data_IF_194158452210
#
_entry.id   IF_194158452210
#
_cell.length_a   1.000
_cell.length_b   1.000
_cell.length_c   1.000
_cell.angle_alpha   90.00
_cell.angle_beta   90.00
_cell.angle_gamma   90.00
#
_symmetry.space_group_name_H-M   'P 1'
#
loop_
_entity.id
_entity.type
_entity.pdbx_description
1 polymer ?
#
# COMPACT_ATOMS: atom_id res chain seq x y z
N UNK A 1 2.36 10.29 62.46
CA UNK A 1 3.92 9.97 62.51
C UNK A 1 4.46 9.95 61.12
N UNK A 2 5.00 11.17 60.97
CA UNK A 2 5.94 11.69 59.28
C UNK A 2 7.30 10.74 59.25
N UNK A 3 7.80 11.26 57.78
CA UNK A 3 9.20 10.86 58.06
C UNK A 3 10.13 9.80 57.37
N UNK A 4 10.70 9.09 56.46
CA UNK A 4 11.11 9.80 55.56
C UNK A 4 11.65 9.50 54.39
N UNK A 5 11.92 9.80 53.04
CA UNK A 5 12.39 9.32 51.73
C UNK A 5 14.26 9.39 52.11
N UNK A 6 14.67 8.95 51.33
CA UNK A 6 15.81 9.08 50.71
C UNK A 6 15.92 9.18 49.29
N UNK A 7 16.33 10.41 48.70
CA UNK A 7 16.79 10.91 47.56
C UNK A 7 18.38 10.22 47.27
N UNK A 8 18.86 9.47 46.39
CA UNK A 8 19.89 9.41 46.09
C UNK A 8 20.06 8.98 44.08
N UNK A 9 20.43 10.19 43.79
CA UNK A 9 21.47 9.95 42.81
C UNK A 9 21.37 9.12 41.65
N UNK A 10 20.67 9.34 40.51
CA UNK A 10 20.81 8.85 39.05
C UNK A 10 22.27 8.93 38.46
N UNK A 11 22.68 8.03 38.52
CA UNK A 11 24.00 8.22 37.44
C UNK A 11 24.02 7.55 36.03
N UNK A 12 23.85 8.72 35.35
CA UNK A 12 23.91 8.88 34.06
C UNK A 12 25.21 8.42 33.19
N UNK A 13 24.64 6.79 32.57
CA UNK A 13 26.00 6.44 31.95
C UNK A 13 25.59 6.19 30.23
N UNK A 14 25.49 7.36 29.42
CA UNK A 14 24.62 7.51 28.06
C UNK A 14 26.12 7.65 27.32
N UNK A 15 26.65 7.04 26.54
CA UNK A 15 27.73 6.90 25.40
C UNK A 15 26.82 7.48 24.28
N UNK A 16 27.87 9.26 23.74
CA UNK A 16 27.71 9.95 22.85
C UNK A 16 27.51 9.15 21.68
N UNK A 17 27.00 9.39 20.25
CA UNK A 17 27.42 8.67 19.31
C UNK A 17 28.20 9.20 18.37
N UNK A 18 28.78 8.75 17.56
CA UNK A 18 30.18 8.99 16.38
C UNK A 18 29.97 10.27 15.24
N UNK A 19 30.32 11.17 15.42
CA UNK A 19 30.43 12.59 13.93
C UNK A 19 30.59 11.84 12.67
N UNK A 20 29.15 12.18 12.64
CA UNK A 20 28.79 12.23 10.85
C UNK A 20 29.94 13.02 10.11
N UNK A 21 30.46 12.36 8.96
CA UNK A 21 31.26 12.86 8.00
C UNK A 21 29.95 13.63 7.23
N UNK A 22 30.67 15.30 6.26
CA UNK A 22 30.18 15.55 5.52
C UNK A 22 29.84 14.91 4.57
N UNK A 23 28.21 15.45 4.00
CA UNK A 23 28.05 14.89 2.37
C UNK A 23 28.81 15.93 1.51
N UNK A 24 28.89 15.56 0.09
CA UNK A 24 29.65 15.96 -0.78
C UNK A 24 27.83 16.33 -1.67
N UNK A 25 27.91 17.86 -1.65
CA UNK A 25 27.14 18.48 -2.91
C UNK A 25 27.54 18.23 -4.13
N UNK A 26 26.52 17.79 -4.43
CA UNK A 26 26.48 17.19 -6.11
C UNK A 26 25.65 17.33 -6.71
N UNK A 27 24.88 18.73 -7.21
CA UNK A 27 24.07 19.11 -8.35
C UNK A 27 24.09 18.20 -9.19
N UNK A 28 22.94 17.77 -9.52
CA UNK A 28 22.64 16.59 -10.92
C UNK A 28 21.30 17.61 -10.90
N UNK A 29 21.76 18.41 -11.81
CA UNK A 29 20.56 19.62 -12.80
C UNK A 29 19.84 18.56 -13.49
N UNK A 30 18.92 17.50 -13.22
CA UNK A 30 17.95 16.81 -13.80
C UNK A 30 16.43 17.68 -14.47
N UNK A 31 16.38 18.08 -15.80
CA UNK A 31 15.53 18.70 -17.08
C UNK A 31 14.38 18.82 -16.01
N UNK A 32 13.60 20.25 -15.38
CA UNK A 32 12.34 20.18 -15.97
C UNK A 32 12.00 19.51 -17.04
N UNK A 33 10.63 18.74 -16.91
CA UNK A 33 10.25 17.89 -18.17
C UNK A 33 9.18 19.37 -18.73
N UNK A 34 9.40 19.98 -19.19
CA UNK A 34 8.95 21.28 -19.83
C UNK A 34 9.41 21.23 -21.45
N UNK A 35 8.68 20.54 -22.28
CA UNK A 35 8.83 20.88 -23.58
C UNK A 35 7.41 20.53 -24.07
N UNK A 36 6.90 22.11 -24.16
CA UNK A 36 5.76 22.16 -25.96
C UNK A 36 5.73 21.31 -26.40
N UNK A 37 4.48 20.33 -26.50
CA UNK A 37 4.15 19.73 -27.54
C UNK A 37 2.47 20.53 -28.24
N UNK A 38 2.61 20.60 -29.21
CA UNK A 38 1.81 21.43 -30.38
C UNK A 38 0.71 20.42 -30.55
N UNK A 39 -0.67 21.30 -30.71
CA UNK A 39 -2.38 21.31 -30.90
C UNK A 39 -2.35 20.12 -31.95
N UNK A 40 -3.62 19.40 -31.43
CA UNK A 40 -4.42 18.57 -32.90
C UNK A 40 -4.61 17.37 -32.82
N UNK A 41 -5.35 16.41 -32.25
CA UNK A 41 -5.96 15.84 -32.89
C UNK A 41 -6.92 14.75 -31.84
N UNK A 42 -8.28 14.98 -31.75
CA UNK A 42 -9.28 14.39 -32.03
C UNK A 42 -9.82 13.25 -31.36
N UNK A 43 -10.72 13.09 -30.90
CA UNK A 43 -11.25 11.85 -30.10
C UNK A 43 -11.87 10.48 -30.80
N UNK A 44 -11.79 9.36 -30.83
CA UNK A 44 -12.69 8.45 -29.70
C UNK A 44 -12.51 7.86 -29.14
N UNK A 45 -13.54 7.33 -28.09
CA UNK A 45 -13.92 6.14 -27.33
C UNK A 45 -12.75 5.32 -26.23
N UNK A 46 -12.53 5.43 -25.48
CA UNK A 46 -12.04 4.23 -24.55
C UNK A 46 -10.60 3.93 -24.60
N UNK A 47 -9.56 4.46 -24.51
CA UNK A 47 -8.04 3.89 -23.74
C UNK A 47 -8.15 3.44 -22.91
N UNK A 48 -8.49 1.50 -23.33
CA UNK A 48 -8.24 1.19 -22.51
C UNK A 48 -6.82 1.17 -21.93
N UNK A 49 -6.03 2.02 -21.06
CA UNK A 49 -4.86 2.39 -20.86
C UNK A 49 -4.13 1.43 -19.93
N UNK A 50 -3.71 0.39 -20.10
CA UNK A 50 -2.62 -1.13 -19.59
C UNK A 50 -1.51 -0.04 -19.75
N UNK A 51 -0.69 0.62 -18.94
CA UNK A 51 0.47 0.92 -18.77
C UNK A 51 0.92 -0.55 -18.50
N UNK A 52 1.88 -0.57 -19.04
CA UNK A 52 2.64 -2.10 -19.25
C UNK A 52 3.40 -2.84 -18.62
N UNK A 53 3.64 -2.19 -17.35
CA UNK A 53 4.99 -2.42 -16.40
C UNK A 53 4.53 -2.19 -14.83
N UNK A 54 3.40 -2.58 -14.40
CA UNK A 54 2.77 -2.82 -13.35
C UNK A 54 3.78 -3.27 -12.12
N UNK A 55 4.88 -2.46 -11.91
CA UNK A 55 5.67 -2.69 -10.83
C UNK A 55 5.26 -3.04 -9.10
N UNK A 56 3.69 -2.52 -9.19
CA UNK A 56 3.10 -2.91 -7.71
C UNK A 56 2.24 -4.09 -8.23
N UNK A 57 2.40 -4.76 -9.25
CA UNK A 57 0.99 -6.20 -9.81
C UNK A 57 1.91 -7.29 -8.84
N UNK A 58 1.07 -7.83 -8.40
CA UNK A 58 1.59 -9.47 -7.43
C UNK A 58 0.88 -10.70 -8.78
N UNK A 59 1.03 -11.63 -8.64
CA UNK A 59 0.52 -12.49 -8.96
C UNK A 59 0.81 -13.59 -7.91
N UNK A 60 -0.71 -14.04 -7.02
CA UNK A 60 -0.71 -14.87 -6.00
C UNK A 60 -1.28 -16.06 -6.10
N UNK A 61 -1.11 -16.89 -6.00
CA UNK A 61 -2.13 -18.19 -5.92
C UNK A 61 -3.08 -17.94 -4.61
N UNK A 62 -4.33 -17.69 -5.16
CA UNK A 62 -5.63 -17.58 -3.82
C UNK A 62 -6.80 -18.74 -4.48
N UNK A 63 -7.70 -18.93 -3.49
CA UNK A 63 -8.46 -19.51 -3.76
C UNK A 63 -8.34 -20.51 -4.80
N UNK A 64 -7.67 -21.39 -4.74
CA UNK A 64 -6.99 -22.28 -6.13
C UNK A 64 -7.25 -21.52 -7.90
N UNK A 65 -6.69 -20.34 -7.85
CA UNK A 65 -6.16 -20.01 -8.89
C UNK A 65 -5.19 -18.83 -8.67
N UNK A 66 -4.64 -18.50 -10.11
CA UNK A 66 -3.80 -17.49 -10.10
C UNK A 66 -4.06 -15.87 -10.28
N UNK A 67 -4.37 -15.07 -8.95
CA UNK A 67 -4.88 -13.97 -9.55
C UNK A 67 -3.63 -12.68 -9.78
N UNK A 68 -4.07 -11.96 -10.50
CA UNK A 68 -3.47 -10.75 -10.70
C UNK A 68 -3.67 -9.67 -9.51
N UNK A 69 -3.01 -9.08 -8.62
CA UNK A 69 -3.10 -8.45 -7.55
C UNK A 69 -2.90 -7.07 -7.88
N UNK A 70 -3.43 -5.58 -8.37
CA UNK A 70 -2.37 -4.48 -8.31
C UNK A 70 -3.41 -3.27 -7.82
N UNK A 71 -2.61 -2.32 -6.92
CA UNK A 71 -3.73 -1.52 -5.96
C UNK A 71 -3.13 0.00 -6.99
N UNK A 72 -2.46 -0.43 -7.86
CA UNK A 72 -1.72 0.85 -8.86
C UNK A 72 -2.98 1.19 -9.36
N UNK A 73 -3.53 0.71 -10.66
CA UNK A 73 -4.20 0.76 -10.98
C UNK A 73 -4.98 2.21 -10.96
N UNK A 74 -5.21 3.17 -12.48
CA UNK A 74 -5.59 4.16 -11.91
C UNK A 74 -7.38 4.79 -11.28
N UNK A 75 -7.88 3.28 -11.89
CA UNK A 75 -9.31 3.56 -11.41
C UNK A 75 -9.42 3.67 -9.79
N UNK A 76 -8.59 2.14 -9.12
CA UNK A 76 -8.74 2.03 -8.15
C UNK A 76 -7.91 3.19 -6.98
N UNK A 77 -6.75 3.92 -7.97
CA UNK A 77 -6.07 4.96 -7.19
C UNK A 77 -7.14 5.97 -6.84
N UNK A 78 -7.78 6.29 -7.73
CA UNK A 78 -8.93 7.66 -7.91
C UNK A 78 -10.07 6.93 -6.69
N UNK A 79 -10.46 5.78 -6.22
CA UNK A 79 -11.31 5.27 -5.12
C UNK A 79 -10.94 5.44 -3.76
N UNK A 80 -9.50 4.65 -4.01
CA UNK A 80 -9.26 5.13 -2.69
C UNK A 80 -8.50 7.06 -2.90
N UNK A 81 -8.69 7.44 -3.71
CA UNK A 81 -8.07 8.97 -3.29
C UNK A 81 -9.21 9.69 -3.22
N UNK A 82 -10.76 8.97 -2.93
CA UNK A 82 -11.97 9.56 -2.44
C UNK A 82 -12.75 9.18 -1.72
N UNK A 83 -12.63 7.78 -0.87
CA UNK A 83 -13.27 6.66 -0.11
C UNK A 83 -12.00 6.64 0.94
N UNK A 84 -10.78 6.19 0.21
CA UNK A 84 -9.72 5.47 1.57
C UNK A 84 -9.75 4.17 1.31
N UNK A 85 -8.78 3.34 1.87
CA UNK A 85 -9.35 1.84 2.58
C UNK A 85 -10.29 1.60 3.51
N UNK A 86 -11.81 2.26 3.36
CA UNK A 86 -12.24 2.18 4.58
C UNK A 86 -12.10 3.54 5.58
N UNK A 87 -12.09 4.49 4.89
CA UNK A 87 -11.45 5.77 5.25
C UNK A 87 -10.48 6.22 5.61
N UNK A 88 -9.64 5.17 5.68
CA UNK A 88 -7.89 5.44 5.85
C UNK A 88 -7.35 5.51 4.53
N UNK A 89 -6.09 6.03 4.78
CA UNK A 89 -5.53 6.29 3.79
C UNK A 89 -4.71 5.23 3.63
N UNK A 90 -4.03 4.81 2.47
CA UNK A 90 -3.08 3.41 2.28
C UNK A 90 -1.86 3.45 2.90
N UNK A 91 -1.24 4.11 3.65
CA UNK A 91 -0.13 4.14 4.53
C UNK A 91 -0.41 3.97 5.82
N UNK A 92 -1.62 4.69 6.07
CA UNK A 92 -2.75 4.51 7.71
C UNK A 92 -2.93 2.64 7.88
N UNK A 93 -3.20 2.76 6.76
CA UNK A 93 -3.86 1.06 6.65
C UNK A 93 -2.87 -0.03 6.55
N UNK A 94 -1.74 -0.01 5.58
CA UNK A 94 -0.15 -0.36 5.70
C UNK A 94 0.20 -0.59 7.20
N UNK A 95 0.07 0.40 8.15
CA UNK A 95 0.54 0.46 9.74
C UNK A 95 -0.19 -0.04 10.44
N UNK A 96 -1.77 -0.59 10.18
CA UNK A 96 -2.27 -1.33 11.17
C UNK A 96 -2.25 -2.45 10.82
N UNK A 97 -2.13 -3.10 9.59
CA UNK A 97 -2.05 -4.33 8.99
C UNK A 97 -0.48 -4.98 10.21
N UNK A 98 0.56 -4.25 9.93
CA UNK A 98 1.31 -4.50 10.74
C UNK A 98 1.70 -4.23 12.02
N UNK A 99 0.75 -3.80 12.74
CA UNK A 99 0.15 -3.74 14.45
C UNK A 99 -0.65 -4.50 14.38
N UNK A 100 -1.02 -5.54 13.48
CA UNK A 100 -2.28 -6.11 13.48
C UNK A 100 -3.67 -5.52 14.26
N UNK A 101 -3.77 -3.86 13.76
CA UNK A 101 -4.91 -3.70 14.41
C UNK A 101 -6.38 -3.19 13.28
N UNK A 102 -6.68 -4.36 12.19
CA UNK A 102 -7.22 -4.67 11.03
C UNK A 102 -8.32 -4.92 11.86
N UNK A 103 -9.39 -4.70 10.98
CA UNK A 103 -11.29 -5.25 10.97
C UNK A 103 -10.94 -6.22 9.23
N UNK A 104 -12.28 -6.43 9.75
CA UNK A 104 -13.03 -7.53 8.75
C UNK A 104 -12.82 -7.16 7.53
N UNK A 105 -13.55 -5.67 7.86
CA UNK A 105 -13.75 -4.96 6.17
C UNK A 105 -12.61 -4.28 5.52
N UNK A 106 -11.88 -3.90 6.27
CA UNK A 106 -10.29 -3.36 5.84
C UNK A 106 -9.60 -4.76 4.91
N UNK A 107 -9.65 -5.76 5.66
CA UNK A 107 -9.21 -6.87 4.74
C UNK A 107 -9.90 -7.32 3.44
N UNK A 108 -11.35 -7.13 3.43
CA UNK A 108 -12.02 -7.54 2.41
C UNK A 108 -12.32 -6.56 1.57
N UNK A 109 -11.62 -5.38 1.69
CA UNK A 109 -11.90 -3.75 0.66
C UNK A 109 -10.60 -3.68 0.34
N UNK A 110 -9.06 -4.10 0.58
CA UNK A 110 -8.29 -4.53 -0.05
C UNK A 110 -8.19 -5.84 -0.69
N UNK A 111 -8.80 -6.36 -1.01
CA UNK A 111 -8.94 -7.39 -1.39
C UNK A 111 -9.58 -7.62 -2.93
N UNK A 112 -10.70 -6.69 -2.45
CA UNK A 112 -11.73 -6.33 -3.54
C UNK A 112 -11.03 -5.53 -4.39
N UNK A 113 -10.69 -4.34 -3.93
CA UNK A 113 -9.73 -3.36 -4.71
C UNK A 113 -8.42 -4.19 -5.69
N UNK A 114 -7.60 -4.88 -5.10
CA UNK A 114 -6.68 -5.59 -5.58
C UNK A 114 -7.48 -6.33 -7.10
N UNK A 115 -8.08 -6.80 -6.67
CA UNK A 115 -8.59 -7.80 -8.01
C UNK A 115 -9.34 -6.93 -9.19
N UNK A 116 -9.92 -5.85 -8.85
CA UNK A 116 -10.33 -5.21 -9.36
C UNK A 116 -9.23 -4.24 -10.35
N UNK A 117 -8.10 -3.98 -9.83
CA UNK A 117 -7.15 -3.62 -10.48
C UNK A 117 -6.52 -4.96 -11.15
N UNK A 118 -6.77 -5.94 -10.69
CA UNK A 118 -6.18 -6.48 -11.07
C UNK A 118 -7.09 -6.90 -12.92
N UNK A 119 -8.03 -6.74 -13.10
CA UNK A 119 -8.84 -6.88 -13.88
C UNK A 119 -9.79 -7.75 -14.40
N UNK A 120 -10.02 -8.42 -12.98
CA UNK A 120 -11.18 -9.34 -12.39
C UNK A 120 -12.31 -8.38 -12.57
N UNK A 121 -13.45 -9.26 -13.35
CA UNK A 121 -14.60 -8.04 -13.20
C UNK A 121 -15.15 -8.31 -11.86
N UNK A 122 -16.08 -7.57 -11.59
CA UNK A 122 -16.91 -7.24 -9.99
C UNK A 122 -17.59 -7.90 -9.94
N UNK A 123 -18.47 -8.88 -10.50
CA UNK A 123 -19.32 -9.82 -10.17
C UNK A 123 -18.76 -11.25 -10.19
N UNK A 124 -17.37 -11.31 -10.52
CA UNK A 124 -16.37 -12.38 -9.70
C UNK A 124 -15.58 -12.34 -8.79
N UNK A 125 -15.51 -11.10 -8.67
CA UNK A 125 -14.71 -10.50 -6.92
C UNK A 125 -15.93 -10.68 -6.34
N UNK A 126 -17.12 -10.45 -6.36
CA UNK A 126 -17.88 -10.48 -5.36
C UNK A 126 -18.07 -11.85 -4.75
N UNK A 127 -17.73 -12.51 -5.85
CA UNK A 127 -18.73 -14.30 -5.63
C UNK A 127 -17.62 -14.92 -4.98
N UNK A 128 -16.11 -14.50 -5.37
CA UNK A 128 -14.60 -14.91 -4.94
C UNK A 128 -14.93 -14.24 -3.25
N UNK A 129 -15.07 -13.02 -2.89
CA UNK A 129 -15.09 -12.89 -1.39
C UNK A 129 -16.59 -13.39 -0.80
N UNK A 130 -17.23 -13.22 -0.88
CA UNK A 130 -18.30 -14.24 -0.60
C UNK A 130 -18.14 -15.75 -0.32
N UNK A 131 -17.46 -16.50 -1.15
CA UNK A 131 -16.77 -17.96 -1.48
C UNK A 131 -15.53 -17.86 -0.14
N UNK A 132 -14.93 -16.47 -0.19
CA UNK A 132 -13.71 -17.08 0.72
C UNK A 132 -13.02 -16.04 1.23
N UNK A 133 -13.65 -15.05 2.03
CA UNK A 133 -13.24 -14.01 2.84
C UNK A 133 -14.66 -13.97 4.05
N UNK A 134 -15.68 -13.47 3.71
CA UNK A 134 -16.95 -13.53 4.00
C UNK A 134 -17.26 -14.99 5.14
N UNK A 135 -17.17 -14.96 6.65
CA UNK A 135 -17.77 -15.91 7.48
C UNK A 135 -16.52 -16.84 7.45
N UNK A 136 -15.11 -16.66 7.03
CA UNK A 136 -14.24 -17.67 6.99
C UNK A 136 -13.21 -16.69 8.04
N UNK A 137 -12.33 -18.26 8.35
CA UNK A 137 -10.76 -17.74 8.82
C UNK A 137 -10.31 -16.51 8.54
N UNK A 138 -10.19 -15.77 8.77
CA UNK A 138 -8.84 -14.17 8.36
C UNK A 138 -7.63 -14.34 8.02
N UNK A 139 -7.25 -15.58 8.44
CA UNK A 139 -5.54 -15.60 9.09
C UNK A 139 -4.64 -15.75 7.51
N UNK A 140 -5.13 -16.08 7.14
CA UNK A 140 -4.81 -16.73 5.36
C UNK A 140 -4.83 -15.15 4.43
N UNK A 141 -5.89 -14.84 4.58
CA UNK A 141 -6.42 -13.82 3.76
C UNK A 141 -5.77 -12.38 3.98
N UNK A 142 -5.38 -11.81 5.53
CA UNK A 142 -4.76 -10.96 6.17
C UNK A 142 -3.33 -10.92 5.59
N UNK A 143 -2.27 -12.01 5.65
CA UNK A 143 -1.27 -12.40 4.85
C UNK A 143 -1.17 -11.45 3.86
N UNK A 144 -2.13 -11.59 2.91
CA UNK A 144 -2.90 -11.56 1.57
C UNK A 144 -2.54 -10.08 1.27
N UNK A 145 -3.96 -9.79 1.69
CA UNK A 145 -4.02 -8.28 1.88
C UNK A 145 -2.81 -7.24 2.36
N UNK A 146 -1.63 -7.94 3.29
CA UNK A 146 -0.36 -6.99 3.63
C UNK A 146 0.35 -6.65 2.28
N UNK A 147 0.44 -8.16 1.65
CA UNK A 147 1.39 -8.64 0.41
C UNK A 147 0.82 -7.47 -0.74
N UNK A 148 -0.63 -7.57 -0.64
CA UNK A 148 -1.07 -6.77 -1.85
C UNK A 148 -1.06 -5.19 -1.37
N UNK A 149 -1.24 -4.81 -0.36
CA UNK A 149 -0.66 -3.17 0.11
C UNK A 149 0.76 -2.80 0.03
N UNK A 150 1.65 -3.96 0.53
CA UNK A 150 2.75 -3.57 0.75
C UNK A 150 3.27 -3.25 -0.95
N UNK A 151 2.76 -4.06 -1.72
CA UNK A 151 3.47 -4.02 -2.91
C UNK A 151 3.14 -3.07 -3.76
N UNK A 152 2.08 -2.14 -3.26
CA UNK A 152 2.07 -0.86 -3.91
C UNK A 152 3.20 0.46 -3.40
N UNK A 153 3.60 0.06 -2.12
CA UNK A 153 4.99 1.22 -1.56
C UNK A 153 6.44 0.84 -1.89
N UNK A 154 6.50 -0.72 -1.82
CA UNK A 154 7.75 -1.13 -2.19
C UNK A 154 7.89 -1.30 -3.75
N UNK A 155 6.66 -1.87 -4.23
CA UNK A 155 6.86 -2.51 -6.02
C UNK A 155 7.44 -3.81 -5.89
N UNK A 156 7.98 -4.16 -6.99
CA UNK A 156 8.85 -5.77 -7.01
C UNK A 156 9.96 -4.98 -7.12
N UNK A 157 11.00 -5.96 -6.49
CA UNK A 157 12.41 -5.45 -6.22
C UNK A 157 13.04 -5.76 -7.50
N UNK A 158 13.22 -4.67 -7.82
CA UNK A 158 14.29 -4.64 -9.62
C UNK A 158 15.37 -5.84 -9.71
#
# INVERSE_FOLDING_TARGET
MAAAFPMTTRKGSNSAPAASPRAPSFSTRTKPCATTCKRRSKTPLRRFWTMSDDKCARKITWAGGIHKFTLADRWVQRVISWRGINGYSPSASLARFETGNYTTDDVERVIELGLLGGGVPEREVEALLDAHVRGKPLGSNVFLANEVLSALFIGEAN
#
